data_IF_557722840370
#
_entry.id   IF_557722840370
#
_cell.length_a   1.000
_cell.length_b   1.000
_cell.length_c   1.000
_cell.angle_alpha   90.00
_cell.angle_beta   90.00
_cell.angle_gamma   90.00
#
_symmetry.space_group_name_H-M   'P 1'
#
loop_
_entity.id
_entity.type
_entity.pdbx_description
1 polymer ?
#
# COMPACT_ATOMS: atom_id res chain seq x y z
N UNK A 1 2.82 -30.71 -47.00
CA UNK A 1 2.28 -29.75 -48.53
C UNK A 1 1.65 -28.31 -47.42
N UNK A 2 2.46 -27.17 -47.44
CA UNK A 2 2.68 -26.04 -46.70
C UNK A 2 1.81 -25.07 -47.62
N UNK A 3 0.48 -24.74 -47.20
CA UNK A 3 -0.38 -23.58 -47.83
C UNK A 3 -0.46 -22.17 -47.28
N UNK A 4 0.46 -21.46 -47.28
CA UNK A 4 0.23 -20.07 -47.12
C UNK A 4 -0.90 -19.30 -47.30
N UNK A 5 -1.47 -19.06 -45.97
CA UNK A 5 -3.05 -18.31 -46.40
C UNK A 5 -2.44 -16.37 -45.85
N UNK A 6 -2.73 -15.93 -46.98
CA UNK A 6 -2.83 -14.56 -47.19
C UNK A 6 -4.15 -13.76 -46.38
N UNK A 7 -4.06 -12.71 -45.99
CA UNK A 7 -5.22 -11.61 -45.28
C UNK A 7 -5.66 -11.34 -45.79
N UNK A 8 -6.84 -11.08 -45.98
CA UNK A 8 -7.56 -10.17 -46.95
C UNK A 8 -8.13 -9.00 -46.36
N UNK A 9 -8.13 -8.19 -46.68
CA UNK A 9 -8.14 -6.38 -46.16
C UNK A 9 -9.94 -6.45 -45.34
N UNK A 10 -9.59 -5.39 -44.18
CA UNK A 10 -11.27 -4.94 -43.63
C UNK A 10 -11.62 -3.31 -44.52
N UNK A 11 -12.75 -3.55 -44.75
CA UNK A 11 -13.34 -2.39 -44.84
C UNK A 11 -13.40 -1.35 -43.84
N UNK A 12 -12.78 0.31 -43.66
CA UNK A 12 -13.07 1.02 -43.11
C UNK A 12 -14.43 1.85 -42.55
N UNK A 13 -14.74 1.60 -41.25
CA UNK A 13 -16.45 2.50 -41.53
C UNK A 13 -15.80 3.68 -40.87
N UNK A 14 -17.07 4.75 -41.43
CA UNK A 14 -16.59 6.50 -40.81
C UNK A 14 -17.41 6.51 -39.72
N UNK A 15 -16.40 7.67 -38.90
CA UNK A 15 -16.89 8.28 -38.08
C UNK A 15 -18.18 8.99 -38.08
N UNK A 16 -18.80 8.87 -37.35
CA UNK A 16 -20.10 10.25 -37.19
C UNK A 16 -20.62 10.63 -35.98
N UNK A 17 -20.49 12.07 -35.87
CA UNK A 17 -21.18 12.87 -34.21
C UNK A 17 -21.44 12.77 -33.07
N UNK A 18 -20.14 13.58 -32.56
CA UNK A 18 -20.77 14.63 -31.09
C UNK A 18 -20.90 15.00 -31.58
N UNK A 19 -22.03 15.04 -30.48
CA UNK A 19 -23.30 16.35 -30.18
C UNK A 19 -22.75 17.14 -28.97
N UNK A 20 -22.76 18.56 -29.29
CA UNK A 20 -22.41 20.39 -28.02
C UNK A 20 -23.45 19.60 -26.83
N UNK A 21 -22.89 19.55 -25.85
CA UNK A 21 -23.66 19.65 -24.56
C UNK A 21 -23.20 20.59 -23.87
N UNK A 22 -24.20 21.83 -23.32
CA UNK A 22 -23.60 23.34 -22.62
C UNK A 22 -23.73 23.21 -21.17
N UNK A 23 -22.78 24.02 -20.94
CA UNK A 23 -22.02 24.42 -19.77
C UNK A 23 -22.69 25.42 -19.42
N UNK A 24 -23.46 25.26 -18.01
CA UNK A 24 -23.64 26.16 -17.36
C UNK A 24 -22.94 26.17 -15.92
N UNK A 25 -22.50 27.46 -15.95
CA UNK A 25 -21.49 27.79 -14.54
C UNK A 25 -22.20 27.70 -13.60
N UNK A 26 -22.59 27.04 -11.84
CA UNK A 26 -22.86 28.31 -10.96
C UNK A 26 -21.79 28.77 -10.41
N UNK A 27 -22.35 30.08 -10.05
CA UNK A 27 -21.99 31.24 -9.49
C UNK A 27 -20.95 30.73 -7.37
N UNK A 28 -19.96 31.64 -7.56
CA UNK A 28 -19.64 31.31 -6.37
C UNK A 28 -20.47 31.91 -5.12
N UNK A 29 -20.46 31.98 -3.80
CA UNK A 29 -20.85 33.01 -2.75
C UNK A 29 -19.63 33.12 -1.93
N UNK A 30 -20.11 34.62 -1.92
CA UNK A 30 -18.97 35.52 -1.09
C UNK A 30 -18.62 35.29 0.16
N UNK A 31 -17.39 35.52 0.85
CA UNK A 31 -16.95 35.09 2.15
C UNK A 31 -16.96 36.21 2.84
N UNK A 32 -18.03 35.51 3.86
CA UNK A 32 -18.29 36.56 5.50
C UNK A 32 -17.02 36.59 6.10
N UNK A 33 -16.24 38.12 6.11
CA UNK A 33 -14.88 38.54 6.80
C UNK A 33 -15.89 38.75 8.63
N UNK A 34 -15.00 37.99 9.81
CA UNK A 34 -15.84 37.95 10.98
C UNK A 34 -13.94 38.33 11.56
N UNK A 35 -13.64 39.38 11.74
CA UNK A 35 -12.61 39.65 12.45
C UNK A 35 -13.28 39.54 13.98
N UNK A 36 -12.42 38.43 14.69
CA UNK A 36 -12.11 38.85 16.30
C UNK A 36 -10.76 38.66 16.81
N UNK A 37 -9.93 39.47 17.35
CA UNK A 37 -8.81 39.75 18.37
C UNK A 37 -8.77 38.77 19.32
N UNK A 38 -8.04 38.12 19.08
CA UNK A 38 -7.42 37.32 20.47
C UNK A 38 -6.51 37.90 21.57
N UNK A 39 -6.55 37.91 22.91
CA UNK A 39 -5.31 38.77 23.15
C UNK A 39 -4.12 37.73 23.36
N UNK A 40 -3.34 38.02 22.86
CA UNK A 40 -1.71 37.52 23.07
C UNK A 40 -1.31 37.58 24.72
N UNK A 41 -1.55 36.69 25.87
CA UNK A 41 -0.87 36.64 27.31
C UNK A 41 -0.01 34.69 27.70
N UNK A 42 0.65 35.05 27.36
CA UNK A 42 1.55 34.21 28.40
C UNK A 42 2.08 33.38 27.72
N UNK A 43 2.65 32.80 26.40
CA UNK A 43 3.42 31.49 26.07
C UNK A 43 4.88 31.31 26.61
N UNK A 44 5.43 32.99 27.13
CA UNK A 44 6.85 33.07 26.74
C UNK A 44 7.69 32.58 27.59
N UNK A 45 6.95 32.61 29.06
CA UNK A 45 7.29 31.75 30.63
C UNK A 45 7.36 30.03 30.64
N UNK A 46 6.17 29.88 29.62
CA UNK A 46 6.48 28.27 29.84
C UNK A 46 7.21 27.65 28.57
N UNK A 47 7.98 28.48 27.54
CA UNK A 47 8.87 28.13 26.96
C UNK A 47 10.03 28.34 27.56
N UNK A 48 10.25 29.37 28.30
CA UNK A 48 11.58 29.72 28.66
C UNK A 48 12.01 28.57 30.34
N UNK A 49 10.54 28.29 31.06
CA UNK A 49 10.69 26.96 31.95
C UNK A 49 10.79 25.60 31.46
N UNK A 50 10.55 25.18 30.55
CA UNK A 50 10.60 23.67 29.52
C UNK A 50 12.01 24.03 29.40
N UNK A 51 12.63 25.02 28.32
CA UNK A 51 13.77 25.30 28.27
C UNK A 51 14.87 25.00 29.24
N UNK A 52 14.75 25.93 30.04
CA UNK A 52 15.76 25.48 31.53
C UNK A 52 15.40 24.32 31.75
N UNK A 53 14.56 23.65 32.30
CA UNK A 53 14.42 21.93 32.61
C UNK A 53 14.78 21.22 31.67
N UNK A 54 14.98 21.14 30.49
CA UNK A 54 15.46 20.31 29.33
C UNK A 54 16.92 20.56 29.15
N UNK A 55 17.78 21.77 29.24
CA UNK A 55 18.54 21.60 29.21
C UNK A 55 19.58 21.22 30.48
N UNK A 56 18.86 21.51 31.47
CA UNK A 56 19.67 21.24 33.03
C UNK A 56 19.40 19.74 33.20
N UNK A 57 18.23 19.32 33.48
CA UNK A 57 18.07 17.55 33.31
C UNK A 57 18.33 17.14 32.64
N UNK A 58 18.40 16.98 31.22
CA UNK A 58 18.87 16.39 30.29
C UNK A 58 20.58 15.75 30.23
N UNK A 59 21.22 16.80 30.30
CA UNK A 59 22.67 16.97 31.02
C UNK A 59 22.86 16.61 32.42
N UNK A 60 22.14 16.76 33.40
CA UNK A 60 22.25 16.39 34.83
C UNK A 60 22.28 14.34 34.67
N UNK A 61 21.00 13.73 33.89
CA UNK A 61 20.99 12.63 34.03
C UNK A 61 22.12 11.84 32.88
N UNK A 62 22.44 12.67 32.09
CA UNK A 62 23.57 11.88 30.82
C UNK A 62 24.92 11.95 31.64
N UNK A 63 25.38 13.11 32.38
CA UNK A 63 26.25 12.75 33.29
C UNK A 63 26.28 12.12 34.83
N UNK A 64 25.44 11.76 35.46
CA UNK A 64 25.33 11.27 36.38
C UNK A 64 25.23 9.42 36.14
N UNK A 65 24.79 9.40 34.61
CA UNK A 65 24.40 7.72 34.24
C UNK A 65 25.72 7.36 33.79
N UNK A 66 26.09 8.25 32.87
CA UNK A 66 27.43 7.33 32.52
C UNK A 66 28.50 7.64 33.64
N UNK A 67 28.59 8.24 34.39
CA UNK A 67 29.32 8.21 35.50
C UNK A 67 29.00 7.14 36.60
N UNK A 68 27.61 6.71 36.60
CA UNK A 68 27.67 5.48 37.47
C UNK A 68 27.76 4.03 36.73
N UNK A 69 27.69 4.08 35.09
CA UNK A 69 27.90 2.64 34.61
C UNK A 69 29.54 2.27 34.04
N UNK A 70 30.12 4.10 34.64
CA UNK A 70 31.41 3.96 34.40
C UNK A 70 31.79 3.26 35.87
N UNK A 71 31.60 3.29 37.23
CA UNK A 71 31.48 2.95 38.25
C UNK A 71 31.19 1.37 38.45
N UNK A 72 30.81 1.18 37.84
CA UNK A 72 29.74 -0.17 38.56
C UNK A 72 30.19 -1.49 37.27
N UNK A 73 30.75 -1.20 36.10
CA UNK A 73 31.18 -2.18 35.36
C UNK A 73 33.19 -2.35 34.98
N UNK A 74 33.71 -3.29 35.02
CA UNK A 74 35.14 -3.35 35.16
C UNK A 74 34.86 -3.46 33.47
N UNK A 75 35.80 -2.34 32.85
CA UNK A 75 35.63 -1.68 31.63
C UNK A 75 36.51 -3.02 30.22
N UNK A 76 36.44 -3.65 30.75
CA UNK A 76 36.99 -5.02 29.57
C UNK A 76 35.98 -5.53 28.56
N UNK A 77 34.89 -6.14 29.19
CA UNK A 77 33.71 -6.75 28.86
C UNK A 77 32.88 -5.11 27.61
N UNK A 78 32.97 -4.30 28.07
CA UNK A 78 31.82 -3.18 27.41
C UNK A 78 33.07 -2.68 26.48
N UNK A 79 34.12 -2.81 26.70
CA UNK A 79 35.42 -2.01 25.42
C UNK A 79 35.42 -3.24 24.32
N UNK A 80 34.89 -4.20 24.16
CA UNK A 80 34.88 -5.02 23.19
C UNK A 80 33.21 -4.98 22.24
N UNK A 81 32.28 -4.73 22.74
CA UNK A 81 31.16 -4.34 22.34
C UNK A 81 30.72 -2.92 21.81
N UNK A 82 31.40 -2.02 22.60
CA UNK A 82 31.67 -0.62 22.02
C UNK A 82 32.59 -0.12 20.87
N UNK A 83 34.12 -1.22 20.64
CA UNK A 83 34.92 -1.27 19.43
C UNK A 83 34.26 -1.72 18.25
N UNK A 84 33.52 -2.83 18.40
CA UNK A 84 32.36 -3.42 17.10
C UNK A 84 31.39 -2.53 16.63
N UNK A 85 30.53 -1.64 17.92
CA UNK A 85 29.59 -0.73 17.39
C UNK A 85 30.26 0.83 16.64
N UNK A 86 31.29 0.69 17.27
CA UNK A 86 31.96 2.06 16.85
C UNK A 86 31.80 2.15 15.47
N UNK A 87 32.32 1.11 14.36
CA UNK A 87 32.62 1.69 12.90
C UNK A 87 31.12 2.06 12.64
N UNK A 88 30.21 1.33 12.75
CA UNK A 88 28.90 1.77 12.19
C UNK A 88 28.07 2.91 12.74
N UNK A 89 28.50 2.97 14.07
CA UNK A 89 27.48 4.30 14.64
C UNK A 89 28.24 5.55 14.41
N UNK A 90 30.01 5.47 13.87
CA UNK A 90 30.60 6.71 13.40
C UNK A 90 29.89 7.03 12.34
N UNK A 91 29.94 6.25 11.45
CA UNK A 91 29.40 6.11 9.86
C UNK A 91 28.06 6.57 9.96
N UNK A 92 26.77 6.10 10.76
CA UNK A 92 25.48 6.38 11.14
C UNK A 92 25.64 7.89 11.07
N UNK A 93 26.51 8.20 12.31
CA UNK A 93 26.21 9.77 12.62
C UNK A 93 26.95 10.54 11.66
N UNK A 94 27.96 10.05 10.80
CA UNK A 94 28.82 11.43 9.87
C UNK A 94 27.98 11.22 8.88
N UNK A 95 26.85 10.07 7.87
CA UNK A 95 25.85 9.67 7.33
C UNK A 95 24.64 10.89 7.55
N UNK A 96 24.05 10.96 8.75
CA UNK A 96 23.14 11.40 9.43
C UNK A 96 23.39 13.16 9.73
N UNK A 97 24.11 13.43 9.80
CA UNK A 97 25.04 15.17 9.97
C UNK A 97 25.13 15.74 8.64
N UNK A 98 25.78 14.70 7.72
CA UNK A 98 25.88 15.02 6.53
C UNK A 98 24.43 15.62 5.71
N UNK A 99 23.36 14.60 6.06
CA UNK A 99 22.38 14.59 5.39
C UNK A 99 21.31 16.35 6.38
N UNK A 100 21.50 16.38 7.64
CA UNK A 100 21.37 17.43 8.39
C UNK A 100 21.55 18.38 8.39
N UNK A 101 22.86 18.74 7.35
CA UNK A 101 23.50 19.76 6.89
C UNK A 101 23.05 20.18 5.90
N UNK A 102 23.18 19.31 4.44
CA UNK A 102 22.72 19.52 3.23
C UNK A 102 21.38 19.76 3.40
N UNK A 103 20.68 19.13 3.86
CA UNK A 103 19.03 19.51 3.76
C UNK A 103 19.18 20.60 4.51
N UNK A 104 19.61 21.11 5.47
CA UNK A 104 19.52 22.55 6.14
C UNK A 104 19.76 23.71 4.92
N UNK A 105 21.17 23.28 4.14
CA UNK A 105 21.39 24.08 3.33
C UNK A 105 20.62 23.82 2.25
N UNK A 106 19.94 23.13 1.61
CA UNK A 106 18.83 23.13 0.80
C UNK A 106 17.42 24.02 0.81
N UNK A 107 17.20 23.82 2.28
CA UNK A 107 15.90 24.39 3.30
C UNK A 107 16.56 25.86 2.57
N UNK A 108 17.34 26.15 3.72
CA UNK A 108 17.55 27.86 3.06
C UNK A 108 17.67 28.84 1.57
N UNK A 109 18.53 27.86 0.69
CA UNK A 109 18.74 28.14 -0.78
C UNK A 109 17.47 28.15 -1.43
N UNK A 110 16.56 27.12 -1.10
CA UNK A 110 14.81 27.15 -1.82
C UNK A 110 13.85 28.23 -0.97
N UNK A 111 14.71 28.84 -0.02
CA UNK A 111 13.76 29.96 0.58
C UNK A 111 14.71 30.86 0.19
N UNK A 112 15.79 31.05 -0.77
CA UNK A 112 16.28 32.67 -1.23
C UNK A 112 17.04 32.81 -0.15
N UNK A 113 17.87 32.30 0.78
CA UNK A 113 18.27 32.22 2.08
C UNK A 113 19.98 32.14 1.59
N UNK A 114 20.82 32.68 1.79
CA UNK A 114 22.29 32.66 1.71
C UNK A 114 22.61 31.47 3.05
N UNK A 115 23.00 30.54 2.71
CA UNK A 115 23.28 29.31 3.73
C UNK A 115 24.48 29.82 4.47
N UNK A 116 25.31 30.77 3.93
CA UNK A 116 26.66 30.83 5.02
C UNK A 116 27.30 29.72 5.44
N UNK A 117 29.02 29.92 6.23
CA UNK A 117 28.95 28.73 6.86
C UNK A 117 28.31 27.92 7.85
N UNK A 118 29.04 26.60 7.39
CA UNK A 118 28.33 25.89 8.77
C UNK A 118 27.88 26.04 9.70
N UNK A 119 28.23 26.41 10.76
CA UNK A 119 27.91 27.35 11.97
C UNK A 119 26.41 28.33 12.02
N UNK A 120 26.48 29.10 10.73
CA UNK A 120 25.30 30.33 10.50
C UNK A 120 24.12 28.99 9.96
N UNK A 121 24.13 28.06 9.06
CA UNK A 121 23.11 27.00 8.71
C UNK A 121 22.39 26.51 9.67
N UNK A 122 22.50 26.75 10.99
CA UNK A 122 22.12 26.08 12.40
C UNK A 122 21.24 27.19 12.60
N UNK A 123 22.00 28.49 12.98
CA UNK A 123 20.86 29.45 13.05
C UNK A 123 19.94 30.20 12.71
N UNK A 124 20.63 30.10 10.91
CA UNK A 124 19.50 30.54 10.36
C UNK A 124 18.63 29.64 9.95
N UNK A 125 18.86 28.67 9.99
CA UNK A 125 17.98 27.59 9.83
C UNK A 125 16.35 27.96 10.78
N UNK A 126 16.74 27.90 12.25
CA UNK A 126 16.08 28.02 12.95
C UNK A 126 15.15 29.92 13.01
N UNK A 127 15.66 30.04 12.48
CA UNK A 127 15.33 31.57 12.22
C UNK A 127 14.29 31.39 11.03
N UNK A 128 14.64 31.07 9.65
CA UNK A 128 13.93 29.82 8.26
C UNK A 128 12.53 29.53 8.78
N UNK A 129 12.85 28.30 10.14
CA UNK A 129 11.89 27.88 10.01
C UNK A 129 10.69 28.61 10.85
N UNK A 130 10.93 30.15 11.25
CA UNK A 130 10.01 30.61 11.81
C UNK A 130 9.35 31.37 10.97
N UNK A 131 10.07 31.89 9.86
CA UNK A 131 10.14 33.33 9.02
C UNK A 131 9.65 32.53 7.78
N UNK A 132 9.04 31.03 7.43
CA UNK A 132 9.03 30.01 6.68
C UNK A 132 7.76 30.45 5.76
N UNK A 133 7.79 31.52 4.68
CA UNK A 133 6.18 31.73 4.63
C UNK A 133 5.86 31.10 3.03
N UNK A 134 4.85 31.55 2.97
CA UNK A 134 3.64 30.37 1.87
C UNK A 134 4.79 30.24 0.89
N UNK A 135 5.11 31.44 -0.02
CA UNK A 135 5.99 31.11 -1.30
C UNK A 135 7.14 30.20 -1.26
N UNK A 136 8.10 30.18 -0.04
CA UNK A 136 8.92 29.05 0.26
C UNK A 136 8.46 27.51 0.52
N UNK A 137 7.15 27.66 0.64
CA UNK A 137 6.84 26.01 1.21
C UNK A 137 6.29 25.28 -0.41
N UNK A 138 6.33 26.18 -1.38
CA UNK A 138 6.50 25.61 -2.98
C UNK A 138 7.19 25.23 -3.15
N UNK A 139 8.58 25.62 -3.05
CA UNK A 139 9.70 25.18 -3.79
C UNK A 139 10.17 24.26 -3.27
N UNK A 140 10.62 22.92 -4.43
CA UNK A 140 10.72 21.47 -4.55
C UNK A 140 11.85 21.48 -3.55
N UNK A 141 13.06 22.59 -4.24
CA UNK A 141 14.59 22.48 -2.85
C UNK A 141 14.07 22.45 -1.87
N UNK A 142 13.56 23.83 -1.53
CA UNK A 142 13.24 23.75 0.27
C UNK A 142 12.38 22.64 0.72
N UNK A 143 11.29 22.00 0.22
CA UNK A 143 10.87 20.55 0.60
C UNK A 143 11.59 19.50 0.80
N UNK A 144 12.62 19.17 -0.60
CA UNK A 144 14.01 18.59 0.16
C UNK A 144 14.84 18.80 1.06
N UNK A 145 15.09 19.78 0.59
CA UNK A 145 16.15 19.90 2.14
C UNK A 145 15.43 19.87 3.67
N UNK A 146 14.06 20.22 3.78
CA UNK A 146 13.63 20.29 4.66
C UNK A 146 13.67 18.64 4.96
N UNK A 147 12.60 17.88 4.09
CA UNK A 147 13.44 16.20 4.21
C UNK A 147 14.12 15.70 4.51
N UNK A 148 15.42 15.77 4.11
CA UNK A 148 16.13 15.35 3.85
C UNK A 148 16.89 15.73 5.39
N UNK A 149 16.95 17.12 5.95
CA UNK A 149 17.07 17.55 7.64
C UNK A 149 16.67 16.82 7.93
N UNK A 150 15.49 16.48 8.18
CA UNK A 150 14.70 15.45 8.98
C UNK A 150 14.84 14.09 9.58
N UNK A 151 15.45 13.11 8.02
CA UNK A 151 15.87 12.24 7.99
C UNK A 151 17.03 12.81 8.79
N UNK A 152 18.16 13.43 8.15
CA UNK A 152 19.48 13.41 9.57
C UNK A 152 19.49 13.76 10.52
N UNK A 153 18.24 14.46 11.31
CA UNK A 153 17.94 14.33 12.43
C UNK A 153 17.76 13.46 13.42
N UNK A 154 16.85 12.57 12.61
CA UNK A 154 15.87 11.30 13.03
C UNK A 154 17.29 10.11 12.99
N UNK A 155 18.05 10.07 12.08
CA UNK A 155 18.90 8.97 11.68
C UNK A 155 19.64 9.33 13.09
N UNK A 156 20.39 10.69 13.40
CA UNK A 156 21.23 11.09 15.02
C UNK A 156 20.20 10.20 15.91
N UNK A 157 19.61 10.30 16.14
CA UNK A 157 18.66 10.09 17.14
C UNK A 157 18.26 8.63 17.05
N UNK A 158 18.10 7.92 16.28
CA UNK A 158 18.42 6.40 16.12
C UNK A 158 19.61 5.94 16.22
N UNK A 159 20.87 5.98 15.40
CA UNK A 159 21.55 5.98 16.14
C UNK A 159 22.27 5.78 17.17
N UNK A 160 21.95 6.80 18.01
CA UNK A 160 22.51 7.10 19.66
C UNK A 160 21.25 5.81 20.18
N UNK A 161 19.99 6.02 20.20
CA UNK A 161 19.23 4.90 21.07
C UNK A 161 19.69 3.74 20.83
N UNK A 162 19.66 3.10 19.51
CA UNK A 162 20.12 1.54 18.97
C UNK A 162 21.50 1.42 19.58
N UNK A 163 22.50 2.37 19.57
CA UNK A 163 24.12 2.26 19.50
C UNK A 163 24.00 2.13 21.25
N UNK A 164 23.62 3.20 21.87
CA UNK A 164 22.52 2.75 23.42
C UNK A 164 22.75 1.62 24.04
N UNK A 165 21.63 0.99 23.14
CA UNK A 165 21.08 -0.32 23.41
C UNK A 165 21.95 -1.43 23.16
N UNK A 166 22.66 -1.35 22.10
CA UNK A 166 23.57 -2.60 21.50
C UNK A 166 25.08 -2.29 22.61
N UNK A 167 25.33 -0.98 23.22
CA UNK A 167 26.79 -1.14 23.64
C UNK A 167 26.42 -0.69 24.58
N UNK A 168 25.81 -0.47 25.60
CA UNK A 168 25.50 -0.05 27.10
C UNK A 168 24.62 -0.80 27.83
N UNK A 169 25.29 -1.15 29.16
CA UNK A 169 24.17 -1.64 30.19
C UNK A 169 23.10 -1.36 30.31
N UNK A 170 21.60 -2.29 30.62
CA UNK A 170 20.68 -1.97 30.20
C UNK A 170 20.28 -0.29 31.52
N UNK A 171 20.91 -0.40 32.56
CA UNK A 171 20.62 0.47 33.39
C UNK A 171 21.09 2.05 32.72
N UNK A 172 21.48 2.13 31.98
CA UNK A 172 21.92 3.36 30.98
C UNK A 172 20.75 3.61 29.97
N UNK A 173 20.21 2.73 29.65
CA UNK A 173 19.10 3.20 28.18
C UNK A 173 17.92 4.20 28.96
N UNK A 174 17.37 4.26 29.74
CA UNK A 174 16.68 4.99 30.36
C UNK A 174 17.12 6.27 29.91
N UNK A 175 18.65 6.79 30.06
CA UNK A 175 19.05 8.33 30.01
C UNK A 175 19.57 8.30 28.31
N UNK A 176 20.03 7.28 27.76
CA UNK A 176 20.26 7.20 25.98
C UNK A 176 19.12 7.32 25.43
N UNK A 177 18.29 6.28 25.52
CA UNK A 177 16.83 6.82 25.11
C UNK A 177 15.89 7.63 25.32
N UNK A 178 16.33 8.41 26.50
CA UNK A 178 15.90 10.04 27.17
C UNK A 178 16.06 10.54 26.08
N UNK A 179 17.34 11.03 26.01
CA UNK A 179 18.24 11.91 25.18
C UNK A 179 17.33 11.65 23.76
N UNK A 180 17.44 10.77 23.56
CA UNK A 180 17.31 10.37 21.50
C UNK A 180 15.24 10.45 21.34
N UNK A 181 14.76 10.57 22.91
CA UNK A 181 13.49 10.89 22.56
C UNK A 181 13.39 12.38 22.35
N UNK A 182 14.19 13.07 23.86
CA UNK A 182 14.56 14.32 22.90
C UNK A 182 14.51 15.23 21.87
N UNK A 183 15.31 14.41 21.64
CA UNK A 183 15.71 15.08 20.36
C UNK A 183 14.75 15.21 19.11
N UNK A 184 14.44 14.01 18.83
CA UNK A 184 13.41 13.52 17.31
C UNK A 184 11.77 14.48 18.88
N UNK A 185 11.86 14.68 19.72
CA UNK A 185 10.47 15.57 19.98
C UNK A 185 10.61 17.01 20.00
N UNK A 186 12.21 17.28 19.55
CA UNK A 186 12.48 19.10 19.84
C UNK A 186 12.65 18.75 18.20
N UNK A 187 13.07 17.79 17.37
CA UNK A 187 12.98 17.83 15.45
C UNK A 187 11.64 17.79 15.51
N UNK A 188 10.85 17.50 15.48
CA UNK A 188 9.28 16.83 15.69
C UNK A 188 8.12 18.27 15.81
N UNK A 189 8.84 19.19 17.15
CA UNK A 189 8.18 20.31 17.68
C UNK A 189 8.51 21.50 16.96
N UNK A 190 9.85 21.36 16.14
CA UNK A 190 10.24 22.55 15.31
C UNK A 190 9.62 22.53 14.06
N UNK A 191 9.73 21.20 13.67
CA UNK A 191 9.24 20.85 12.33
C UNK A 191 7.90 20.80 11.69
N UNK A 192 7.20 20.64 12.61
CA UNK A 192 5.30 20.27 12.65
C UNK A 192 4.68 21.69 12.21
N UNK A 193 5.30 22.60 12.07
CA UNK A 193 4.26 23.99 11.05
C UNK A 193 4.98 23.66 10.02
N UNK A 194 5.76 23.60 9.56
CA UNK A 194 6.41 23.45 7.95
C UNK A 194 5.35 21.90 7.52
N UNK A 195 5.73 21.15 8.38
CA UNK A 195 4.78 20.21 7.71
C UNK A 195 3.31 20.06 7.50
N UNK A 196 2.73 20.87 8.38
CA UNK A 196 1.57 21.07 8.57
C UNK A 196 0.90 22.18 7.26
N UNK A 197 1.97 22.87 6.94
CA UNK A 197 2.22 24.13 6.03
C UNK A 197 1.90 23.11 4.85
N UNK A 198 3.26 22.69 3.87
CA UNK A 198 2.88 21.41 3.51
C UNK A 198 2.13 20.83 2.79
N UNK A 199 1.71 20.47 3.96
CA UNK A 199 0.76 19.12 3.66
C UNK A 199 -0.86 20.18 3.85
N UNK A 200 -1.41 21.04 3.79
CA UNK A 200 -2.65 22.11 4.08
C UNK A 200 -2.13 22.72 2.04
N UNK A 201 -0.71 22.76 1.71
CA UNK A 201 -1.12 22.97 -0.11
C UNK A 201 -0.82 22.21 -0.34
N UNK A 202 -0.34 20.72 -0.13
CA UNK A 202 -0.44 19.44 -1.00
C UNK A 202 -2.44 18.74 -0.77
N UNK A 203 -2.94 19.13 -0.03
CA UNK A 203 -4.50 19.09 0.15
C UNK A 203 -5.28 20.11 -0.01
N UNK A 204 -4.54 21.31 -0.68
CA UNK A 204 -5.26 22.20 -1.62
C UNK A 204 -5.54 22.00 -3.29
N UNK A 205 -3.90 21.85 -3.71
CA UNK A 205 -3.26 21.28 -4.60
C UNK A 205 -3.66 19.46 -5.35
N UNK A 206 -4.32 19.36 -4.00
CA UNK A 206 -5.08 17.71 -4.00
C UNK A 206 -6.34 17.71 -4.23
N UNK A 207 -6.90 18.97 -3.62
CA UNK A 207 -8.83 18.88 -3.82
C UNK A 207 -8.61 19.01 -5.51
N UNK A 208 -7.38 19.58 -6.05
CA UNK A 208 -7.66 20.28 -7.44
C UNK A 208 -7.07 19.12 -8.66
N UNK A 209 -6.90 17.81 -8.27
CA UNK A 209 -5.81 16.88 -8.87
C UNK A 209 -6.88 15.94 -8.97
N UNK A 210 -6.88 15.09 -10.09
CA UNK A 210 -7.54 13.88 -10.56
C UNK A 210 -7.79 12.95 -9.10
N UNK A 211 -9.45 12.76 -9.05
CA UNK A 211 -9.39 12.22 -7.65
C UNK A 211 -9.18 11.02 -7.58
N UNK A 212 -8.79 10.91 -6.00
CA UNK A 212 -7.49 10.29 -5.73
C UNK A 212 -8.70 9.15 -5.19
N UNK A 213 -7.99 7.95 -5.46
CA UNK A 213 -8.06 6.37 -4.96
C UNK A 213 -7.92 6.34 -3.55
N UNK A 214 -8.68 5.50 -2.66
CA UNK A 214 -8.24 5.29 -1.25
C UNK A 214 -8.57 3.85 -0.97
N UNK A 215 -7.93 3.13 -0.11
CA UNK A 215 -8.87 1.84 0.10
C UNK A 215 -8.94 1.77 1.27
N UNK A 216 -9.89 1.13 2.10
CA UNK A 216 -10.14 0.70 3.57
C UNK A 216 -10.88 -0.54 3.82
N UNK A 217 -10.83 -0.87 5.07
CA UNK A 217 -11.82 -2.18 5.21
C UNK A 217 -13.49 -1.81 5.08
N UNK A 218 -14.15 -2.72 4.17
CA UNK A 218 -15.34 -2.90 4.36
C UNK A 218 -16.29 -2.70 5.53
N UNK A 219 -17.57 -2.13 5.11
CA UNK A 219 -18.16 -2.02 6.51
C UNK A 219 -19.66 -2.40 6.34
N UNK A 220 -20.48 -2.44 7.28
CA UNK A 220 -22.25 -3.25 6.80
C UNK A 220 -22.81 -2.26 5.89
N UNK A 221 -22.72 -0.82 6.10
CA UNK A 221 -23.78 -0.04 5.49
C UNK A 221 -22.70 -0.02 3.96
N UNK A 222 -22.05 -0.79 3.30
CA UNK A 222 -21.39 -0.99 2.03
C UNK A 222 -21.77 -1.58 0.96
N UNK A 223 -22.78 -2.50 1.55
CA UNK A 223 -22.96 -3.82 1.10
C UNK A 223 -23.82 -3.87 -0.23
N UNK A 224 -24.60 -3.09 -0.07
CA UNK A 224 -25.67 -2.48 -1.03
C UNK A 224 -24.90 -1.98 -2.28
N UNK A 225 -24.07 -1.18 -1.71
CA UNK A 225 -23.00 -0.91 -3.13
C UNK A 225 -22.31 -1.78 -4.20
N UNK A 226 -21.70 -2.94 -2.83
CA UNK A 226 -20.61 -4.24 -2.93
C UNK A 226 -21.48 -4.50 -4.28
N UNK A 227 -22.88 -5.13 -3.82
CA UNK A 227 -24.14 -5.67 -4.75
C UNK A 227 -23.85 -5.37 -6.17
N UNK A 228 -24.23 -3.86 -6.36
CA UNK A 228 -24.55 -3.11 -7.47
C UNK A 228 -22.92 -3.19 -8.13
N UNK A 229 -21.61 -3.12 -7.71
CA UNK A 229 -20.59 -3.08 -8.52
C UNK A 229 -20.42 -5.05 -8.67
N UNK A 230 -20.71 -6.10 -8.00
CA UNK A 230 -20.78 -6.97 -8.75
C UNK A 230 -21.47 -7.74 -9.63
N UNK A 231 -22.78 -7.48 -9.30
CA UNK A 231 -23.94 -7.29 -10.50
C UNK A 231 -23.19 -7.02 -12.26
N UNK A 232 -22.79 -5.65 -11.78
CA UNK A 232 -22.49 -4.66 -12.81
C UNK A 232 -21.17 -5.47 -13.52
N UNK A 233 -20.42 -6.00 -12.78
CA UNK A 233 -18.88 -6.47 -13.46
C UNK A 233 -19.37 -8.10 -13.87
N UNK A 234 -20.11 -8.64 -13.44
CA UNK A 234 -20.42 -10.19 -13.39
C UNK A 234 -21.64 -10.61 -14.73
N UNK A 235 -22.11 -9.20 -14.91
CA UNK A 235 -23.37 -9.16 -15.64
C UNK A 235 -23.39 -10.50 -16.99
N UNK A 236 -22.15 -10.06 -17.94
CA UNK A 236 -21.35 -11.43 -18.85
C UNK A 236 -21.65 -12.52 -18.24
N UNK A 237 -20.76 -12.77 -17.39
CA UNK A 237 -20.77 -14.04 -16.58
C UNK A 237 -21.87 -14.50 -16.31
N UNK A 238 -22.87 -14.16 -15.64
CA UNK A 238 -24.16 -14.58 -15.40
C UNK A 238 -25.29 -14.38 -16.20
N UNK A 239 -24.84 -14.03 -17.08
CA UNK A 239 -26.09 -14.46 -18.67
C UNK A 239 -27.64 -14.52 -18.32
N UNK A 240 -28.68 -15.55 -18.59
CA UNK A 240 -29.73 -15.36 -18.17
C UNK A 240 -30.08 -15.54 -16.55
N UNK A 241 -28.92 -16.42 -15.99
CA UNK A 241 -29.11 -16.70 -14.47
C UNK A 241 -28.96 -15.92 -13.85
N UNK A 242 -28.78 -14.71 -14.19
CA UNK A 242 -28.22 -13.31 -12.92
C UNK A 242 -28.91 -13.16 -11.83
N UNK A 243 -28.14 -13.51 -10.70
CA UNK A 243 -29.14 -13.35 -9.63
C UNK A 243 -29.67 -11.97 -8.88
N UNK A 244 -30.91 -11.98 -8.41
CA UNK A 244 -31.68 -10.69 -7.82
C UNK A 244 -30.33 -10.18 -7.05
N UNK A 245 -30.24 -8.67 -6.87
CA UNK A 245 -29.83 -7.91 -5.80
C UNK A 245 -29.95 -8.88 -4.14
N UNK A 246 -31.33 -8.93 -3.88
CA UNK A 246 -31.32 -9.15 -2.93
C UNK A 246 -31.04 -10.53 -2.63
N UNK A 247 -30.59 -11.40 -3.28
CA UNK A 247 -29.79 -12.39 -2.97
C UNK A 247 -27.98 -12.30 -2.79
N UNK A 248 -27.73 -11.07 -3.57
CA UNK A 248 -26.01 -10.55 -3.87
C UNK A 248 -25.84 -10.41 -2.36
N UNK A 249 -26.81 -8.82 -1.89
CA UNK A 249 -26.55 -8.90 -0.80
C UNK A 249 -26.64 -9.35 0.61
N UNK A 250 -27.48 -10.18 0.93
CA UNK A 250 -27.78 -11.27 1.76
C UNK A 250 -26.18 -12.75 1.57
N UNK A 251 -25.67 -12.47 0.31
CA UNK A 251 -24.20 -13.41 0.40
C UNK A 251 -23.05 -12.37 1.06
N UNK A 252 -22.96 -10.67 0.20
CA UNK A 252 -22.31 -10.43 0.59
C UNK A 252 -22.56 -10.00 2.51
N UNK A 253 -23.32 -9.70 2.88
CA UNK A 253 -23.59 -9.90 4.37
C UNK A 253 -22.94 -10.79 5.07
N UNK A 254 -23.79 -11.68 4.87
CA UNK A 254 -22.82 -13.08 5.44
C UNK A 254 -21.33 -13.49 5.65
N UNK A 255 -21.09 -13.16 4.32
CA UNK A 255 -19.53 -12.93 3.52
C UNK A 255 -18.77 -11.78 4.81
N UNK A 256 -19.50 -10.57 5.21
CA UNK A 256 -18.82 -10.09 5.88
C UNK A 256 -18.79 -10.14 7.17
N UNK A 257 -20.28 -10.92 8.26
CA UNK A 257 -19.99 -11.49 9.25
C UNK A 257 -18.81 -12.57 9.54
N UNK A 258 -18.71 -13.66 8.10
CA UNK A 258 -17.94 -14.59 8.52
C UNK A 258 -16.28 -14.20 8.31
N UNK A 259 -15.89 -12.86 7.63
CA UNK A 259 -14.59 -12.21 7.33
C UNK A 259 -14.31 -10.65 6.91
N UNK A 260 -14.91 -10.25 8.05
CA UNK A 260 -15.18 -8.63 7.65
C UNK A 260 -13.60 -8.07 7.84
N UNK A 261 -12.84 -8.55 8.02
CA UNK A 261 -11.25 -7.74 8.33
C UNK A 261 -10.50 -8.69 7.39
N UNK A 262 -10.98 -9.12 6.43
CA UNK A 262 -10.31 -9.44 4.78
C UNK A 262 -10.96 -9.21 4.06
N UNK A 263 -12.39 -8.34 4.11
CA UNK A 263 -12.96 -7.40 2.84
C UNK A 263 -12.16 -5.66 3.22
N UNK A 264 -12.22 -5.55 1.41
CA UNK A 264 -11.53 -4.01 1.37
C UNK A 264 -12.07 -3.59 0.28
N UNK A 265 -12.28 -2.23 0.50
CA UNK A 265 -13.21 -1.43 -0.86
C UNK A 265 -12.27 0.00 -1.29
N UNK A 266 -12.23 0.33 -2.31
CA UNK A 266 -11.62 0.86 -3.50
C UNK A 266 -12.42 1.99 -3.27
N UNK A 267 -11.72 3.70 -3.02
CA UNK A 267 -13.12 4.84 -3.02
C UNK A 267 -12.49 5.59 -3.59
N UNK A 268 -13.72 6.29 -4.50
CA UNK A 268 -12.95 7.58 -5.53
C UNK A 268 -14.12 8.83 -4.94
N UNK A 269 -13.60 9.56 -4.87
CA UNK A 269 -14.58 10.77 -4.53
C UNK A 269 -15.52 10.52 -3.34
N UNK A 270 -15.41 9.35 -1.78
CA UNK A 270 -16.62 8.83 -1.25
C UNK A 270 -17.49 8.30 -1.80
N UNK A 271 -16.83 7.70 -3.11
CA UNK A 271 -17.88 6.89 -3.67
C UNK A 271 -16.88 4.90 -3.99
N UNK A 272 -17.48 4.38 -3.51
CA UNK A 272 -17.21 2.74 -3.50
C UNK A 272 -17.21 2.45 -5.84
N UNK A 273 -15.73 2.06 -5.72
CA UNK A 273 -15.95 1.40 -6.97
C UNK A 273 -15.00 0.06 -7.71
N UNK A 274 -14.81 -0.41 -6.14
CA UNK A 274 -14.14 -1.68 -5.99
C UNK A 274 -13.89 -2.15 -4.95
N UNK A 275 -14.07 -3.36 -5.36
CA UNK A 275 -13.86 -4.34 -3.55
C UNK A 275 -13.24 -5.62 -3.93
N UNK A 276 -12.48 -5.92 -2.62
CA UNK A 276 -12.00 -7.69 -2.75
C UNK A 276 -12.43 -8.12 -1.53
N UNK A 277 -12.91 -9.26 -1.63
CA UNK A 277 -12.71 -10.10 -0.46
C UNK A 277 -11.94 -11.50 -0.55
N UNK A 278 -11.86 -11.69 0.88
CA UNK A 278 -10.77 -12.98 0.44
C UNK A 278 -11.68 -13.71 2.55
N UNK A 279 -10.62 -14.66 2.65
CA UNK A 279 -10.77 -15.54 4.14
C UNK A 279 -9.57 -16.63 4.26
N UNK A 280 -9.21 -17.11 4.86
CA UNK A 280 -8.66 -17.82 5.98
C UNK A 280 -9.23 -19.25 5.57
N UNK A 281 -7.89 -20.06 5.01
CA UNK A 281 -8.73 -21.47 5.39
C UNK A 281 -7.46 -22.39 5.58
N UNK A 282 -7.62 -23.69 6.00
CA UNK A 282 -6.75 -24.68 5.62
C UNK A 282 -7.15 -25.49 4.80
N UNK A 283 -8.13 -25.08 4.07
CA UNK A 283 -8.09 -26.34 2.44
C UNK A 283 -6.82 -25.38 1.52
N UNK A 284 -6.03 -26.46 1.14
CA UNK A 284 -5.04 -25.68 0.32
C UNK A 284 -5.45 -25.46 -1.17
N UNK A 285 -4.19 -24.71 -1.73
CA UNK A 285 -4.94 -24.62 -3.69
C UNK A 285 -5.31 -25.92 -4.67
N UNK A 286 -4.51 -27.03 -3.57
CA UNK A 286 -4.76 -28.26 -4.65
C UNK A 286 -5.78 -29.06 -4.16
N UNK A 287 -6.43 -29.24 -3.23
CA UNK A 287 -7.69 -29.36 -2.97
C UNK A 287 -8.88 -28.97 -3.35
N UNK A 288 -8.50 -27.37 -3.95
CA UNK A 288 -9.78 -26.72 -4.77
C UNK A 288 -10.19 -27.93 -5.80
N UNK A 289 -11.63 -27.92 -4.98
CA UNK A 289 -12.51 -28.38 -6.34
C UNK A 289 -13.42 -27.45 -7.54
N UNK A 290 -14.39 -26.74 -6.44
CA UNK A 290 -15.01 -25.48 -7.09
C UNK A 290 -15.29 -24.45 -6.03
N UNK A 291 -15.89 -23.68 -6.55
CA UNK A 291 -15.98 -21.93 -6.40
C UNK A 291 -17.16 -22.18 -4.99
N UNK A 292 -18.19 -22.93 -5.07
CA UNK A 292 -19.12 -23.34 -4.53
C UNK A 292 -18.52 -24.16 -3.43
N UNK A 293 -18.05 -25.37 -3.68
CA UNK A 293 -17.28 -26.11 -2.24
C UNK A 293 -16.40 -25.43 -1.03
N UNK A 294 -15.18 -24.10 -2.08
CA UNK A 294 -14.72 -23.74 -0.85
C UNK A 294 -15.26 -22.92 -1.06
N UNK A 295 -16.38 -22.16 -0.76
CA UNK A 295 -17.14 -20.77 0.10
C UNK A 295 -18.40 -20.96 0.21
N UNK A 296 -18.62 -22.19 0.27
CA UNK A 296 -20.34 -22.23 0.23
C UNK A 296 -20.99 -21.46 0.08
N UNK A 297 -21.05 -21.14 -1.72
CA UNK A 297 -21.66 -20.27 -2.32
C UNK A 297 -21.15 -19.42 -2.54
N UNK A 298 -20.33 -18.97 -1.86
CA UNK A 298 -19.96 -17.58 -1.86
C UNK A 298 -20.37 -16.78 0.28
N UNK A 299 -20.87 -17.61 0.95
CA UNK A 299 -21.41 -16.94 2.20
C UNK A 299 -20.40 -17.08 3.23
N UNK A 300 -19.35 -17.94 2.76
CA UNK A 300 -18.40 -18.09 3.62
C UNK A 300 -18.73 -18.79 5.18
N UNK A 301 -20.09 -19.72 5.16
CA UNK A 301 -20.63 -20.38 6.99
C UNK A 301 -19.76 -21.56 6.70
N UNK A 302 -19.47 -21.65 7.76
CA UNK A 302 -18.38 -23.00 8.48
C UNK A 302 -17.10 -23.72 7.28
N UNK A 303 -16.32 -22.43 6.02
CA UNK A 303 -15.24 -22.62 5.89
C UNK A 303 -14.04 -21.58 6.59
N UNK A 304 -14.54 -20.57 6.71
CA UNK A 304 -13.85 -19.64 7.69
C UNK A 304 -13.24 -20.40 8.83
N UNK A 305 -11.28 -20.56 8.48
CA UNK A 305 -10.58 -20.71 9.67
C UNK A 305 -9.71 -19.68 9.99
N UNK A 306 -10.02 -19.01 10.95
CA UNK A 306 -9.58 -17.56 11.34
C UNK A 306 -7.79 -18.02 11.43
N UNK A 307 -7.42 -18.96 11.81
CA UNK A 307 -5.85 -19.32 12.05
C UNK A 307 -5.70 -20.26 10.62
N UNK A 308 -6.07 -20.04 9.91
CA UNK A 308 -5.82 -21.17 8.55
C UNK A 308 -4.70 -21.28 7.12
N UNK A 309 -4.20 -21.39 7.56
CA UNK A 309 -2.54 -21.11 6.44
C UNK A 309 -2.69 -20.87 5.31
N UNK A 310 -3.31 -20.90 4.43
CA UNK A 310 -4.02 -20.15 3.74
C UNK A 310 -5.14 -19.07 3.60
N UNK A 311 -4.46 -17.99 2.54
CA UNK A 311 -5.90 -16.82 1.97
C UNK A 311 -6.14 -17.30 0.62
N UNK A 312 -7.45 -17.78 0.29
CA UNK A 312 -8.40 -17.82 -0.27
C UNK A 312 -8.83 -16.21 -0.91
N UNK A 313 -8.80 -15.63 -1.95
CA UNK A 313 -10.12 -14.73 -2.49
C UNK A 313 -10.99 -14.99 -2.98
N UNK A 314 -11.90 -14.63 -2.54
CA UNK A 314 -13.45 -15.44 -3.36
C UNK A 314 -13.60 -14.20 -4.38
N UNK A 315 -13.50 -13.05 -4.15
CA UNK A 315 -13.71 -12.49 -5.44
C UNK A 315 -12.76 -10.92 -5.65
N UNK A 316 -12.45 -10.34 -6.49
CA UNK A 316 -11.99 -9.04 -6.32
C UNK A 316 -12.71 -7.94 -7.84
N UNK A 317 -13.42 -7.01 -7.37
CA UNK A 317 -14.68 -6.71 -8.55
C UNK A 317 -14.22 -4.98 -8.69
N UNK A 318 -14.05 -4.93 -9.59
CA UNK A 318 -13.51 -3.29 -10.21
C UNK A 318 -14.60 -2.64 -11.24
N UNK A 319 -15.66 -1.32 -11.26
CA UNK A 319 -15.74 -0.78 -12.22
C UNK A 319 -15.03 -0.52 -12.89
N UNK A 320 -15.54 -0.51 -14.58
CA UNK A 320 -14.95 -0.31 -15.92
C UNK A 320 -14.59 0.99 -15.77
N UNK A 321 -13.50 1.25 -16.30
CA UNK A 321 -12.12 2.31 -16.09
C UNK A 321 -12.16 2.69 -14.61
N UNK A 322 -12.33 2.24 -13.95
CA UNK A 322 -11.59 2.58 -12.31
C UNK A 322 -10.12 2.35 -12.12
N UNK A 323 -9.79 1.94 -12.77
CA UNK A 323 -8.09 1.37 -13.74
C UNK A 323 -7.71 0.35 -12.43
N UNK A 324 -6.33 -0.28 -13.49
CA UNK A 324 -5.49 -1.31 -12.44
C UNK A 324 -5.12 -0.79 -11.39
N UNK A 325 -4.35 0.64 -10.88
CA UNK A 325 -4.11 1.04 -9.84
C UNK A 325 -5.52 0.85 -8.53
N UNK A 326 -6.56 0.18 -8.79
CA UNK A 326 -7.53 0.28 -7.92
C UNK A 326 -6.87 -1.19 -7.31
N UNK A 327 -6.67 -2.12 -8.47
CA UNK A 327 -6.67 -3.59 -8.30
C UNK A 327 -5.14 -3.63 -7.35
N UNK A 328 -3.96 -3.02 -7.93
CA UNK A 328 -3.20 -3.21 -6.76
C UNK A 328 -3.51 -2.70 -5.51
N UNK A 329 -3.83 -1.39 -5.54
CA UNK A 329 -3.58 -0.98 -4.35
C UNK A 329 -4.50 -2.30 -3.31
N UNK A 330 -5.58 -2.98 -4.06
CA UNK A 330 -6.64 -4.13 -3.05
C UNK A 330 -5.98 -5.08 -2.64
N UNK A 331 -4.67 -5.12 -3.75
CA UNK A 331 -4.33 -6.80 -3.30
C UNK A 331 -3.09 -6.08 -2.51
N UNK A 332 -2.21 -5.16 -2.24
CA UNK A 332 -1.85 -4.77 -1.53
C UNK A 332 -1.69 -4.73 0.03
N UNK A 333 -3.20 -4.01 -0.05
CA UNK A 333 -4.27 -4.01 1.40
C UNK A 333 -4.02 -5.69 1.92
N UNK A 334 -4.81 -6.80 1.14
CA UNK A 334 -4.60 -7.90 1.35
C UNK A 334 -3.36 -8.76 1.67
N UNK A 335 -2.21 -8.37 0.86
CA UNK A 335 -1.30 -8.82 1.10
C UNK A 335 -0.66 -8.32 2.70
N UNK A 336 -0.57 -7.04 3.10
CA UNK A 336 -0.83 -6.07 4.13
C UNK A 336 -1.08 -7.08 5.59
N UNK A 337 -2.65 -7.65 4.98
CA UNK A 337 -3.16 -8.15 6.17
C UNK A 337 -2.37 -9.38 6.09
N UNK A 338 -2.26 -10.33 5.63
CA UNK A 338 -1.28 -11.75 5.54
C UNK A 338 -0.07 -11.22 6.52
N UNK A 339 0.38 -10.21 5.96
CA UNK A 339 1.90 -10.18 6.37
C UNK A 339 1.37 -10.18 8.08
N UNK A 340 0.50 -9.19 8.42
CA UNK A 340 0.30 -8.43 9.45
C UNK A 340 -0.17 -10.25 10.63
N UNK A 341 -0.91 -10.33 10.23
CA UNK A 341 -1.43 -11.64 10.94
C UNK A 341 -0.48 -13.20 11.04
N UNK A 342 0.31 -13.28 10.25
CA UNK A 342 1.24 -14.08 9.76
C UNK A 342 1.01 -15.64 9.50
N UNK A 343 1.38 -16.18 9.95
CA UNK A 343 0.98 -18.15 9.77
C UNK A 343 0.51 -18.39 8.65
N UNK A 344 0.28 -17.43 7.53
CA UNK A 344 0.20 -17.49 6.19
C UNK A 344 0.78 -18.45 5.30
N UNK A 345 1.03 -18.71 4.57
CA UNK A 345 1.84 -19.47 3.71
C UNK A 345 1.56 -19.08 2.41
N UNK A 346 1.02 -18.93 1.86
CA UNK A 346 0.38 -18.55 0.62
C UNK A 346 -1.19 -17.72 0.32
N UNK A 347 -1.61 -17.18 -0.13
CA UNK A 347 -2.83 -16.34 -1.38
C UNK A 347 -3.22 -17.35 -2.53
N UNK A 348 -4.35 -17.89 -2.12
CA UNK A 348 -5.05 -18.35 -3.88
C UNK A 348 -6.13 -18.22 -4.23
N UNK A 349 -6.65 -18.05 -5.23
CA UNK A 349 -7.78 -17.89 -5.92
C UNK A 349 -8.14 -19.03 -7.38
N UNK A 350 -9.10 -18.74 -7.76
CA UNK A 350 -9.59 -19.02 -8.83
C UNK A 350 -9.72 -18.03 -10.34
N UNK A 351 -8.96 -18.35 -11.38
CA UNK A 351 -8.96 -17.34 -12.27
C UNK A 351 -9.84 -18.30 -13.48
N UNK A 352 -10.60 -17.02 -13.80
CA UNK A 352 -11.22 -17.00 -15.21
C UNK A 352 -10.17 -17.31 -16.62
N UNK A 353 -10.79 -18.23 -17.70
CA UNK A 353 -10.09 -18.03 -18.91
C UNK A 353 -11.00 -17.01 -20.13
N UNK A 354 -11.27 -15.85 -20.03
CA UNK A 354 -12.26 -15.45 -20.92
C UNK A 354 -12.20 -15.67 -22.70
N UNK A 355 -10.75 -16.41 -22.85
CA UNK A 355 -10.63 -16.38 -24.56
C UNK A 355 -10.39 -18.04 -24.83
N UNK A 356 -10.70 -18.44 -23.94
CA UNK A 356 -11.07 -20.08 -24.08
C UNK A 356 -11.13 -20.18 -25.20
N UNK A 357 -13.28 -20.48 -25.10
CA UNK A 357 -13.76 -20.83 -25.74
C UNK A 357 -14.18 -20.00 -27.45
N UNK A 358 -13.63 -18.92 -27.64
CA UNK A 358 -12.83 -18.12 -28.74
C UNK A 358 -11.65 -18.59 -29.34
N UNK A 359 -11.06 -19.51 -28.73
CA UNK A 359 -9.54 -20.20 -29.19
C UNK A 359 -10.47 -21.63 -29.99
N UNK A 360 -11.21 -22.15 -29.05
CA UNK A 360 -11.90 -23.34 -29.82
C UNK A 360 -12.48 -23.21 -31.02
N UNK A 361 -13.37 -22.48 -30.91
CA UNK A 361 -14.01 -21.73 -32.22
C UNK A 361 -13.03 -21.53 -33.35
N UNK A 362 -12.21 -20.57 -33.16
CA UNK A 362 -11.36 -20.12 -34.45
C UNK A 362 -10.41 -21.34 -35.10
N UNK A 363 -10.69 -22.29 -33.87
CA UNK A 363 -9.55 -23.80 -34.55
C UNK A 363 -10.68 -24.70 -34.75
N UNK A 364 -12.01 -24.35 -35.32
CA UNK A 364 -12.78 -25.63 -35.35
C UNK A 364 -12.93 -26.88 -34.36
N UNK A 365 -12.58 -26.58 -33.14
CA UNK A 365 -12.45 -27.79 -31.87
C UNK A 365 -14.01 -27.70 -31.22
N UNK A 366 -14.47 -26.80 -31.22
CA UNK A 366 -15.60 -26.12 -30.39
C UNK A 366 -16.62 -27.39 -30.18
N UNK A 367 -17.15 -28.17 -31.42
CA UNK A 367 -17.85 -29.11 -31.58
C UNK A 367 -17.20 -30.52 -30.80
N UNK A 368 -16.41 -30.97 -31.14
CA UNK A 368 -15.12 -32.03 -30.83
C UNK A 368 -14.95 -31.57 -29.10
N UNK A 369 -14.71 -31.00 -28.75
CA UNK A 369 -14.77 -30.60 -27.37
C UNK A 369 -16.13 -30.34 -26.36
N UNK A 370 -17.45 -30.33 -26.98
CA UNK A 370 -18.46 -30.65 -26.35
C UNK A 370 -18.70 -32.22 -26.18
N UNK A 371 -18.56 -32.79 -27.12
CA UNK A 371 -18.81 -34.27 -27.66
C UNK A 371 -17.33 -35.24 -26.76
N UNK A 372 -16.51 -34.57 -26.28
CA UNK A 372 -15.22 -35.51 -25.10
C UNK A 372 -15.26 -34.58 -24.09
N UNK A 373 -15.64 -34.67 -23.04
CA UNK A 373 -15.29 -34.07 -21.76
C UNK A 373 -13.63 -34.39 -21.55
N UNK A 374 -13.27 -35.26 -21.58
CA UNK A 374 -11.55 -35.79 -21.64
C UNK A 374 -11.07 -35.38 -22.04
N UNK A 375 -11.39 -34.76 -23.54
CA UNK A 375 -10.28 -33.88 -24.29
C UNK A 375 -10.88 -32.72 -24.19
N UNK A 376 -11.70 -32.03 -24.09
CA UNK A 376 -12.16 -30.38 -23.44
C UNK A 376 -11.33 -30.41 -22.25
N UNK A 377 -10.93 -30.80 -21.34
CA UNK A 377 -10.28 -31.25 -19.75
C UNK A 377 -8.34 -31.16 -20.37
N UNK A 378 -8.19 -31.97 -20.86
CA UNK A 378 -6.63 -31.82 -21.76
C UNK A 378 -6.23 -30.55 -22.35
N UNK A 379 -7.37 -30.44 -23.35
CA UNK A 379 -7.18 -29.13 -24.47
C UNK A 379 -7.15 -27.78 -23.17
N UNK A 380 -7.95 -27.55 -21.66
CA UNK A 380 -8.05 -26.64 -21.13
C UNK A 380 -6.56 -26.85 -20.32
N UNK A 381 -6.06 -27.22 -20.04
CA UNK A 381 -4.74 -27.58 -19.44
C UNK A 381 -3.95 -26.93 -19.75
N UNK A 382 -3.55 -27.56 -21.43
CA UNK A 382 -2.84 -27.08 -22.82
C UNK A 382 -3.42 -25.51 -22.76
N UNK A 383 -4.20 -24.78 -22.56
CA UNK A 383 -4.53 -23.78 -22.71
C UNK A 383 -3.85 -22.99 -21.81
N UNK A 384 -4.19 -22.85 -20.35
CA UNK A 384 -3.51 -22.54 -19.69
C UNK A 384 -1.94 -22.12 -19.66
N UNK A 385 -1.58 -23.36 -20.46
CA UNK A 385 0.21 -23.06 -20.64
C UNK A 385 0.21 -22.61 -22.12
N UNK A 386 -0.14 -22.07 -22.70
CA UNK A 386 -0.33 -21.59 -24.33
C UNK A 386 0.50 -20.16 -24.22
N UNK A 387 1.37 -19.85 -24.38
CA UNK A 387 2.50 -18.95 -25.15
C UNK A 387 1.70 -18.22 -26.23
N UNK A 388 2.24 -16.72 -26.16
CA UNK A 388 2.06 -15.70 -27.42
C UNK A 388 4.00 -15.70 -27.82
N UNK A 389 4.14 -15.57 -28.97
CA UNK A 389 5.73 -15.25 -29.48
C UNK A 389 6.34 -14.38 -28.53
N UNK A 390 5.92 -13.73 -27.53
CA UNK A 390 7.00 -12.43 -26.93
C UNK A 390 6.87 -13.46 -25.28
N UNK A 391 6.49 -14.70 -25.44
CA UNK A 391 6.47 -15.54 -24.26
C UNK A 391 5.61 -15.55 -23.24
N UNK A 392 4.66 -14.50 -22.70
CA UNK A 392 3.55 -14.25 -22.08
C UNK A 392 2.35 -15.14 -22.38
N UNK A 393 1.67 -15.54 -21.16
CA UNK A 393 0.73 -16.49 -21.61
C UNK A 393 -0.44 -15.89 -22.45
N UNK A 394 -1.02 -16.58 -23.24
CA UNK A 394 -1.59 -16.29 -24.31
C UNK A 394 -3.13 -15.57 -23.98
N UNK A 395 -4.19 -16.16 -23.05
CA UNK A 395 -4.80 -15.29 -22.00
C UNK A 395 -4.32 -14.57 -21.37
N UNK A 396 -5.42 -13.09 -21.74
CA UNK A 396 -4.84 -11.87 -21.10
C UNK A 396 -4.83 -12.11 -19.53
N UNK A 397 -5.85 -12.36 -19.21
CA UNK A 397 -6.33 -12.97 -17.56
C UNK A 397 -5.13 -13.53 -17.09
N UNK A 398 -4.66 -14.79 -17.61
CA UNK A 398 -3.75 -15.64 -16.94
C UNK A 398 -2.58 -14.70 -17.01
N UNK A 399 -2.21 -14.10 -18.40
CA UNK A 399 -0.78 -13.55 -18.34
C UNK A 399 -0.93 -11.61 -17.02
N UNK A 400 -1.58 -11.52 -17.06
CA UNK A 400 -1.91 -10.55 -16.15
C UNK A 400 -1.89 -10.97 -14.90
N UNK A 401 -2.31 -11.92 -14.32
CA UNK A 401 -2.06 -12.91 -13.01
C UNK A 401 -0.47 -13.06 -12.78
N UNK A 402 0.39 -14.04 -14.03
CA UNK A 402 1.45 -14.27 -13.99
C UNK A 402 2.85 -13.01 -13.89
N UNK A 403 1.98 -11.94 -14.58
CA UNK A 403 3.10 -10.71 -14.27
C UNK A 403 3.05 -10.13 -13.08
N UNK A 404 2.01 -10.19 -12.08
CA UNK A 404 1.83 -10.23 -10.96
C UNK A 404 3.04 -11.13 -9.87
N UNK A 405 3.33 -12.32 -10.62
CA UNK A 405 4.02 -12.81 -9.88
C UNK A 405 3.25 -13.94 -9.17
N UNK A 406 1.82 -14.19 -9.70
CA UNK A 406 0.81 -15.73 -9.68
C UNK A 406 1.84 -16.75 -9.81
N UNK A 407 1.99 -17.92 -9.22
CA UNK A 407 2.25 -19.15 -10.11
C UNK A 407 0.91 -19.59 -10.47
N UNK A 408 -0.06 -19.95 -11.77
CA UNK A 408 -0.75 -20.23 -12.46
C UNK A 408 -0.26 -22.10 -11.86
N UNK A 409 -1.97 -22.89 -11.56
CA UNK A 409 -1.96 -23.95 -11.24
C UNK A 409 -2.59 -25.13 -12.35
N UNK A 410 -3.12 -25.86 -12.09
CA UNK A 410 -4.18 -26.77 -12.90
C UNK A 410 -5.46 -26.22 -13.49
N UNK A 411 -5.57 -26.45 -14.43
CA UNK A 411 -6.90 -26.29 -14.76
C UNK A 411 -8.52 -26.94 -13.93
N UNK A 412 -9.26 -26.45 -13.46
CA UNK A 412 -10.31 -26.91 -12.82
C UNK A 412 -11.84 -27.21 -13.64
N UNK A 413 -12.04 -28.35 -13.82
CA UNK A 413 -13.56 -28.13 -14.46
C UNK A 413 -14.94 -27.54 -13.15
N UNK A 414 -16.21 -26.64 -14.04
CA UNK A 414 -16.75 -26.67 -13.29
C UNK A 414 -16.43 -25.57 -12.28
N UNK A 415 -15.83 -24.61 -12.87
CA UNK A 415 -15.17 -24.10 -11.05
C UNK A 415 -15.72 -22.84 -11.13
N UNK A 416 -16.88 -22.28 -12.06
CA UNK A 416 -17.46 -21.18 -11.84
C UNK A 416 -18.52 -21.48 -13.09
N UNK A 417 -19.70 -21.16 -13.27
CA UNK A 417 -20.44 -20.90 -14.63
C UNK A 417 -20.03 -19.99 -15.12
N UNK A 418 -19.35 -20.03 -16.25
CA UNK A 418 -18.86 -19.12 -17.33
C UNK A 418 -18.42 -20.03 -18.95
N UNK A 419 -19.59 -19.34 -19.68
CA UNK A 419 -19.29 -19.40 -21.22
C UNK A 419 -18.28 -19.08 -21.75
N UNK A 420 -17.40 -18.38 -21.26
CA UNK A 420 -16.22 -17.82 -22.40
C UNK A 420 -15.40 -18.92 -21.60
N UNK A 421 -15.19 -18.94 -20.63
CA UNK A 421 -14.57 -19.88 -20.01
C UNK A 421 -14.64 -21.97 -20.44
N UNK A 422 -15.69 -21.66 -20.41
CA UNK A 422 -16.47 -23.16 -20.89
C UNK A 422 -16.30 -23.86 -19.57
N UNK A 423 -16.91 -23.35 -18.57
CA UNK A 423 -16.96 -23.30 -16.69
C UNK A 423 -15.16 -24.37 -16.45
N UNK A 424 -14.09 -23.61 -17.22
CA UNK A 424 -12.84 -23.81 -16.19
C UNK A 424 -12.30 -22.84 -15.60
N UNK A 425 -11.79 -23.00 -14.92
CA UNK A 425 -10.76 -22.19 -14.00
C UNK A 425 -9.72 -22.78 -14.08
N UNK A 426 -8.99 -21.58 -13.41
CA UNK A 426 -7.35 -22.20 -13.03
C UNK A 426 -7.26 -21.66 -11.80
N UNK A 427 -6.00 -22.53 -10.71
CA UNK A 427 -6.09 -22.19 -9.77
C UNK A 427 -4.75 -21.52 -9.47
N UNK A 428 -4.72 -19.82 -9.34
CA UNK A 428 -3.57 -19.00 -8.87
C UNK A 428 -3.26 -18.68 -7.71
N UNK A 429 -1.70 -19.15 -7.38
CA UNK A 429 -1.08 -18.90 -6.14
C UNK A 429 0.00 -17.81 -5.88
N UNK A 430 0.02 -17.31 -5.08
CA UNK A 430 1.14 -16.64 -4.60
C UNK A 430 1.60 -16.35 -2.86
N UNK A 431 2.88 -16.89 -3.17
CA UNK A 431 3.66 -17.09 -1.86
C UNK A 431 3.48 -16.00 -0.76
N UNK A 432 2.88 -16.13 0.12
CA UNK A 432 2.95 -14.83 1.38
C UNK A 432 4.36 -14.56 1.53
N UNK A 433 4.85 -13.13 1.16
CA UNK A 433 6.21 -12.52 1.76
C UNK A 433 6.01 -12.49 3.46
N UNK A 434 7.36 -12.72 4.04
CA UNK A 434 7.78 -12.64 5.26
C UNK A 434 7.06 -13.51 6.58
N UNK A 435 6.20 -14.62 5.63
CA UNK A 435 5.96 -15.60 6.11
C UNK A 435 6.49 -16.10 7.88
N UNK A 436 7.68 -16.76 6.93
CA UNK A 436 8.85 -16.82 8.97
C UNK A 436 9.17 -16.05 9.51
N UNK A 437 8.76 -14.65 9.21
CA UNK A 437 9.41 -13.90 10.01
C UNK A 437 8.60 -13.50 11.47
N UNK A 438 9.07 -12.77 12.73
CA UNK A 438 8.55 -12.28 13.94
C UNK A 438 7.78 -11.38 13.81
N UNK A 439 6.54 -11.24 14.33
CA UNK A 439 5.87 -10.33 14.37
C UNK A 439 6.30 -8.68 14.52
N UNK A 440 7.57 -8.62 15.52
CA UNK A 440 8.18 -7.34 15.57
C UNK A 440 8.76 -6.93 13.99
N UNK A 441 8.67 -7.77 12.84
CA UNK A 441 8.96 -7.42 11.88
C UNK A 441 8.08 -7.35 10.90
N UNK A 442 7.39 -8.46 10.82
CA UNK A 442 5.94 -8.52 9.74
C UNK A 442 5.07 -7.54 10.24
N UNK A 443 4.48 -7.19 11.42
CA UNK A 443 3.57 -5.84 11.57
C UNK A 443 4.20 -4.21 10.91
N UNK A 444 5.27 -3.75 11.28
CA UNK A 444 6.02 -2.25 10.30
C UNK A 444 6.08 -2.91 9.12
N UNK A 445 6.38 -3.83 8.86
CA UNK A 445 6.46 -4.17 6.85
C UNK A 445 4.74 -4.20 6.44
N UNK A 446 4.28 -4.92 7.06
CA UNK A 446 2.78 -4.38 6.79
C UNK A 446 2.14 -3.10 6.51
N UNK A 447 2.46 -2.68 7.59
CA UNK A 447 2.23 -1.12 7.64
C UNK A 447 2.79 -0.29 6.63
N UNK A 448 4.12 -0.27 6.81
CA UNK A 448 4.84 0.35 5.12
C UNK A 448 4.15 -0.10 4.31
N UNK A 449 4.27 -1.34 3.27
CA UNK A 449 3.13 -2.09 2.34
C UNK A 449 2.04 -0.96 2.18
N UNK A 450 1.33 -1.03 3.35
CA UNK A 450 -0.25 -0.20 3.32
C UNK A 450 -0.22 1.37 2.93
N UNK A 451 1.27 1.74 3.48
CA UNK A 451 1.44 3.40 3.09
C UNK A 451 1.90 3.31 1.60
N UNK A 452 2.66 2.53 1.13
CA UNK A 452 2.93 2.14 -0.14
C UNK A 452 1.97 2.36 -1.07
N UNK A 453 0.95 1.57 -0.78
CA UNK A 453 -0.36 1.13 -1.71
C UNK A 453 -1.34 2.87 -1.54
N UNK A 454 -0.84 3.92 -0.80
CA UNK A 454 -1.40 4.63 -0.67
C UNK A 454 -0.75 5.92 -2.09
N UNK A 455 0.21 5.36 -2.86
CA UNK A 455 0.84 6.04 -3.76
C UNK A 455 0.72 4.95 -5.28
N UNK A 456 0.23 5.35 -5.84
CA UNK A 456 -0.11 3.81 -6.97
C UNK A 456 1.44 3.86 -7.91
N UNK A 457 2.01 4.86 -7.87
CA UNK A 457 3.04 5.21 -8.58
C UNK A 457 4.89 4.56 -7.88
N UNK A 458 4.54 4.47 -6.79
CA UNK A 458 5.17 4.04 -5.72
C UNK A 458 5.00 2.32 -5.61
N UNK A 459 3.72 2.13 -5.70
CA UNK A 459 2.93 0.46 -5.45
C UNK A 459 3.63 0.22 -6.81
N UNK A 460 3.20 0.63 -8.01
CA UNK A 460 4.26 -0.15 -9.13
C UNK A 460 5.28 -0.44 -9.45
N UNK A 461 6.11 0.75 -8.81
CA UNK A 461 7.51 0.32 -8.89
C UNK A 461 8.00 -0.87 -7.76
N UNK A 462 7.21 -0.87 -6.28
CA UNK A 462 7.85 -1.93 -5.58
C UNK A 462 6.98 -3.35 -5.82
N UNK A 463 6.36 -3.84 -6.79
CA UNK A 463 5.85 -4.77 -7.86
C UNK A 463 6.38 -4.83 -8.90
N UNK A 464 7.18 -3.90 -9.43
CA UNK A 464 8.20 -4.74 -10.30
C UNK A 464 9.42 -4.80 -10.29
N UNK A 465 9.70 -4.83 -9.12
CA UNK A 465 10.81 -5.57 -8.37
C UNK A 465 10.89 -6.87 -7.58
#
# INVERSE_FOLDING_TARGET
MTSEIQPSEFPSVPATHQSELDVTTPREPEALVVDAAIPEASDDAKSRALKKWLTGGALGLAVVGGAYALATNPIGELAHDVKEAAPWAVGGLALSEAAFVVGGGMALTGAGKNSGGLLRVRTNYMQLLKEAKDATLDSRLFRTGVALNTVGALGTAATIGVGAVVALPPETWPGAVGVAGLDMAGTFAVRSPIYAGIRRRQEVARSERAPRITVRHARLDDIDRLADIDLASFDEAYGDDKPEKTAVVDMLTRRWHNAADWMYVAEQQDEIRGFVTAFRTNKSADEFTSWEDTTNDGTLDGVVEPKGKYVYVCNMTIEKGFGASAMDMLLANLFANSIAEGGVEYGYFESRMPQFRRLLERNGLLDMANDDPAFLSELAQDYTELRRRDGKRYDWQLRMYEGMGFTLGRAVSGAFNDEGSMNFGVVAKVASPLKNQPAIVRRPAAKALRQIAKHPKLLEKALSL
#
